data_IF_092755542930
#
_entry.id   IF_092755542930
#
_cell.length_a   1.000
_cell.length_b   1.000
_cell.length_c   1.000
_cell.angle_alpha   90.00
_cell.angle_beta   90.00
_cell.angle_gamma   90.00
#
_symmetry.space_group_name_H-M   'P 1'
#
loop_
_entity.id
_entity.type
_entity.pdbx_description
1 polymer ?
#
# COMPACT_ATOMS: atom_id res chain seq x y z
N UNK A 1 12.16 19.07 -25.16
CA UNK A 1 12.72 18.62 -23.66
C UNK A 1 11.73 17.34 -23.62
N UNK A 2 12.45 15.98 -23.02
CA UNK A 2 11.88 14.64 -23.34
C UNK A 2 10.96 14.59 -21.97
N UNK A 3 9.61 13.90 -22.04
CA UNK A 3 8.92 13.83 -20.65
C UNK A 3 9.51 13.64 -19.46
N UNK A 4 8.92 13.94 -18.72
CA UNK A 4 9.68 13.75 -18.09
C UNK A 4 9.58 12.60 -16.97
N UNK A 5 8.01 12.18 -17.12
CA UNK A 5 7.02 10.84 -16.55
C UNK A 5 7.86 9.36 -17.03
N UNK A 6 8.42 9.40 -18.30
CA UNK A 6 8.95 8.67 -19.46
C UNK A 6 10.30 8.69 -19.01
N UNK A 7 11.00 9.15 -17.92
CA UNK A 7 12.56 9.02 -17.73
C UNK A 7 12.63 8.53 -16.77
N UNK A 8 13.74 7.40 -16.45
CA UNK A 8 14.10 6.64 -15.37
C UNK A 8 14.39 6.86 -14.07
N UNK A 9 14.48 6.78 -13.00
CA UNK A 9 14.36 6.90 -11.69
C UNK A 9 14.79 5.69 -11.02
N UNK A 10 15.14 5.96 -9.75
CA UNK A 10 15.96 5.34 -8.47
C UNK A 10 15.35 5.21 -7.37
N UNK A 11 14.70 4.24 -6.82
CA UNK A 11 13.79 4.15 -5.41
C UNK A 11 14.87 2.91 -4.69
N UNK A 12 15.87 3.41 -3.95
CA UNK A 12 16.86 2.51 -3.20
C UNK A 12 17.67 1.58 -4.23
N UNK A 13 17.42 0.51 -4.11
CA UNK A 13 17.84 -0.94 -4.95
C UNK A 13 16.90 -1.01 -6.42
N UNK A 14 15.62 -0.15 -6.87
CA UNK A 14 15.32 -0.24 -7.75
C UNK A 14 14.99 1.06 -8.24
N UNK A 15 15.76 -0.14 -9.61
CA UNK A 15 15.71 0.86 -10.90
C UNK A 15 14.73 1.09 -11.71
N UNK A 16 13.59 1.70 -11.66
CA UNK A 16 12.74 2.18 -12.54
C UNK A 16 12.94 2.45 -13.66
N UNK A 17 12.31 2.13 -15.00
CA UNK A 17 12.32 2.45 -16.22
C UNK A 17 11.47 3.82 -16.63
N UNK A 18 11.00 4.11 -15.85
CA UNK A 18 9.85 5.30 -15.98
C UNK A 18 9.60 5.71 -14.58
N UNK A 19 8.63 6.69 -14.67
CA UNK A 19 7.85 7.39 -13.30
C UNK A 19 6.46 7.21 -12.95
N UNK A 20 6.39 6.28 -13.79
CA UNK A 20 4.71 5.62 -13.23
C UNK A 20 4.28 4.70 -12.40
N UNK A 21 3.86 4.96 -11.22
CA UNK A 21 3.68 3.67 -10.27
C UNK A 21 2.48 2.90 -10.03
N UNK A 22 1.95 1.53 -10.33
CA UNK A 22 0.80 1.22 -9.95
C UNK A 22 0.74 1.33 -8.72
N UNK A 23 -0.26 1.62 -8.38
CA UNK A 23 -0.96 2.17 -7.24
C UNK A 23 -1.27 0.86 -6.53
N UNK A 24 -1.49 0.83 -5.09
CA UNK A 24 -1.94 -0.57 -4.30
C UNK A 24 -3.58 -0.46 -4.44
N UNK A 25 -3.88 -1.60 -5.05
CA UNK A 25 -5.62 -1.60 -4.93
C UNK A 25 -5.81 -3.34 -4.72
N UNK A 26 -6.80 -3.22 -3.41
CA UNK A 26 -7.53 -4.35 -3.53
C UNK A 26 -8.53 -5.09 -4.90
N UNK A 27 -8.37 -6.24 -4.81
CA UNK A 27 -9.08 -6.54 -6.30
C UNK A 27 -9.51 -7.93 -5.51
N UNK A 28 -9.70 -8.41 -4.36
CA UNK A 28 -10.34 -9.52 -4.02
C UNK A 28 -10.37 -10.75 -5.19
N UNK A 29 -9.66 -11.21 -5.57
CA UNK A 29 -9.02 -12.39 -6.60
C UNK A 29 -8.60 -13.87 -5.75
N UNK A 30 -7.61 -13.24 -4.61
CA UNK A 30 -6.91 -14.56 -4.00
C UNK A 30 -7.91 -15.92 -4.56
N UNK A 31 -7.29 -17.48 -4.42
CA UNK A 31 -7.99 -18.54 -4.39
C UNK A 31 -8.18 -19.00 -2.92
N UNK A 32 -7.87 -20.31 -3.05
CA UNK A 32 -7.94 -20.85 -1.64
C UNK A 32 -6.86 -21.27 -1.00
N UNK A 33 -6.77 -20.75 0.15
CA UNK A 33 -5.68 -20.72 1.20
C UNK A 33 -5.45 -19.34 1.23
N UNK A 34 -5.95 -17.95 0.47
CA UNK A 34 -5.85 -16.79 0.36
C UNK A 34 -4.53 -16.55 -0.48
N UNK A 35 -4.31 -17.68 -1.07
CA UNK A 35 -2.88 -17.51 -2.39
C UNK A 35 -3.29 -17.01 -3.09
N UNK A 36 -2.18 -16.10 -4.32
CA UNK A 36 -2.35 -15.75 -5.35
C UNK A 36 -2.48 -17.09 -6.29
N UNK A 37 -3.45 -16.43 -7.59
CA UNK A 37 -3.83 -17.15 -8.46
C UNK A 37 -3.03 -17.38 -10.10
N UNK A 38 -3.35 -17.77 -11.00
CA UNK A 38 -2.72 -17.73 -12.34
C UNK A 38 -3.25 -16.79 -12.67
N UNK A 39 -4.50 -16.38 -12.41
CA UNK A 39 -5.41 -14.84 -12.79
C UNK A 39 -4.46 -13.76 -12.20
N UNK A 40 -4.36 -13.76 -11.52
CA UNK A 40 -3.55 -12.73 -10.34
C UNK A 40 -2.05 -12.41 -11.26
N UNK A 41 -1.24 -13.58 -11.47
CA UNK A 41 -0.17 -13.54 -12.16
C UNK A 41 0.37 -12.90 -13.38
N UNK A 42 -1.13 -12.78 -14.16
CA UNK A 42 -1.75 -12.48 -15.54
C UNK A 42 -2.17 -11.02 -15.34
N UNK A 43 -2.56 -10.82 -14.60
CA UNK A 43 -3.19 -9.30 -14.39
C UNK A 43 -2.24 -8.31 -13.86
N UNK A 44 -0.89 -8.63 -12.99
CA UNK A 44 0.08 -7.74 -12.53
C UNK A 44 1.21 -8.51 -13.77
N UNK A 45 0.97 -8.91 -14.56
CA UNK A 45 1.73 -9.14 -15.93
C UNK A 45 1.45 -8.11 -17.02
N UNK A 46 -0.21 -8.44 -16.99
CA UNK A 46 -0.40 -7.03 -18.11
C UNK A 46 0.03 -5.89 -17.82
N UNK A 47 0.82 -5.32 -16.54
CA UNK A 47 0.69 -3.83 -16.19
C UNK A 47 2.47 -4.14 -15.83
N UNK A 48 2.91 -4.56 -16.41
CA UNK A 48 4.50 -4.80 -16.09
C UNK A 48 4.86 -3.76 -16.99
N UNK A 49 4.60 -2.65 -17.92
CA UNK A 49 5.21 -1.62 -18.38
C UNK A 49 5.33 -0.32 -17.26
N UNK A 50 4.65 -0.49 -16.44
CA UNK A 50 4.95 0.65 -14.71
C UNK A 50 6.22 0.53 -14.38
N UNK A 51 6.73 1.45 -13.86
CA UNK A 51 7.95 1.77 -13.73
C UNK A 51 8.19 1.00 -12.19
N UNK A 52 6.97 1.06 -11.36
CA UNK A 52 6.95 0.19 -10.23
C UNK A 52 5.43 -0.49 -10.09
N UNK A 53 5.49 -1.75 -9.90
CA UNK A 53 3.40 -2.10 -9.58
C UNK A 53 4.14 -2.61 -8.13
N UNK A 54 2.98 -1.68 -7.42
CA UNK A 54 2.69 -1.96 -5.65
C UNK A 54 1.36 -2.67 -5.88
N UNK A 55 1.68 -4.28 -5.08
CA UNK A 55 0.36 -5.23 -4.95
C UNK A 55 -0.62 -4.47 -4.52
N UNK A 56 -1.42 -5.19 -4.71
CA UNK A 56 -2.65 -5.14 -3.22
C UNK A 56 -2.17 -5.41 -2.01
N UNK A 57 -3.06 -4.65 -1.18
CA UNK A 57 -2.89 -4.80 0.10
C UNK A 57 -2.13 -6.17 1.17
N UNK A 58 -1.71 -7.20 0.98
CA UNK A 58 -1.22 -8.20 1.18
C UNK A 58 -1.15 -8.22 2.49
N UNK A 59 -1.63 -9.28 3.79
CA UNK A 59 -1.46 -9.41 4.93
C UNK A 59 -0.24 -10.41 5.73
N UNK A 60 0.60 -9.67 6.60
CA UNK A 60 1.32 -10.63 7.24
C UNK A 60 1.24 -11.59 7.90
N UNK A 61 0.12 -12.23 8.44
CA UNK A 61 -0.18 -12.69 9.71
C UNK A 61 -1.43 -13.08 9.32
N UNK A 62 -2.14 -13.61 9.84
CA UNK A 62 -3.60 -14.39 10.05
C UNK A 62 -4.22 -13.40 10.95
N UNK A 63 -3.77 -12.76 11.68
CA UNK A 63 -4.61 -11.48 12.18
C UNK A 63 -4.63 -9.90 11.36
N UNK A 64 -4.11 -10.06 10.39
CA UNK A 64 -3.80 -9.32 9.14
C UNK A 64 -4.81 -8.87 8.79
N UNK A 65 -5.75 -10.25 7.91
CA UNK A 65 -6.87 -10.39 7.10
C UNK A 65 -7.90 -9.67 7.75
N UNK A 66 -8.69 -9.08 6.43
CA UNK A 66 -10.10 -8.30 6.63
C UNK A 66 -11.06 -8.06 5.54
N UNK A 67 -10.84 -8.45 4.95
CA UNK A 67 -11.42 -8.63 3.75
C UNK A 67 -11.80 -9.59 3.07
N UNK A 68 -12.70 -9.87 1.89
CA UNK A 68 -12.63 -11.21 1.56
C UNK A 68 -11.70 -11.45 0.37
N UNK A 69 -11.28 -12.54 0.28
CA UNK A 69 -10.30 -12.78 -1.18
C UNK A 69 -8.98 -11.95 -1.30
N UNK A 70 -8.32 -11.52 0.12
CA UNK A 70 -7.62 -10.46 -0.05
C UNK A 70 -6.22 -11.81 -0.16
N UNK A 71 -5.42 -11.47 -0.24
CA UNK A 71 -4.00 -12.41 -0.55
C UNK A 71 -2.92 -12.14 0.73
N UNK A 72 -2.55 -13.16 1.54
CA UNK A 72 -1.59 -13.23 2.18
C UNK A 72 0.10 -13.36 1.99
N UNK A 73 0.94 -13.31 2.86
CA UNK A 73 2.15 -13.76 2.73
C UNK A 73 2.87 -14.73 3.92
N UNK A 74 2.14 -15.15 4.71
CA UNK A 74 2.45 -16.02 6.04
C UNK A 74 2.47 -17.32 5.79
N UNK A 75 2.34 -17.94 4.73
CA UNK A 75 1.98 -19.58 4.42
C UNK A 75 2.91 -19.92 3.19
N UNK A 76 3.21 -21.20 2.68
CA UNK A 76 4.07 -21.34 1.99
C UNK A 76 3.29 -21.26 0.95
N UNK A 77 2.10 -22.04 0.66
CA UNK A 77 1.32 -21.84 -0.32
C UNK A 77 1.16 -20.54 -1.16
N UNK A 78 1.10 -19.07 -0.04
CA UNK A 78 0.72 -17.94 -0.64
C UNK A 78 2.27 -17.40 -0.95
N UNK A 79 3.31 -17.60 -0.75
CA UNK A 79 4.82 -17.37 -0.92
C UNK A 79 4.99 -17.80 -2.49
N UNK A 80 4.43 -19.35 -2.72
CA UNK A 80 4.62 -20.31 -3.78
C UNK A 80 3.65 -19.51 -4.94
N UNK A 81 2.90 -18.55 -4.73
CA UNK A 81 1.22 -17.90 -5.55
C UNK A 81 1.72 -16.64 -5.47
N UNK A 82 2.68 -16.20 -4.95
CA UNK A 82 3.28 -14.67 -5.07
C UNK A 82 5.16 -15.00 -6.24
N UNK A 83 5.53 -16.60 -5.81
CA UNK A 83 6.65 -16.13 -6.62
C UNK A 83 5.67 -16.24 -8.02
N UNK A 84 4.86 -17.10 -8.70
CA UNK A 84 4.72 -17.13 -9.86
C UNK A 84 3.95 -15.40 -10.10
N UNK A 85 3.48 -14.75 -9.72
CA UNK A 85 3.14 -13.41 -9.49
C UNK A 85 4.78 -12.61 -10.00
N UNK A 86 5.44 -12.75 -9.36
CA UNK A 86 7.07 -11.77 -9.67
C UNK A 86 7.74 -12.38 -10.91
N UNK A 87 7.64 -13.78 -11.26
CA UNK A 87 7.87 -14.68 -12.23
C UNK A 87 7.36 -13.97 -13.12
N UNK A 88 5.66 -13.74 -13.48
CA UNK A 88 5.03 -13.02 -15.16
C UNK A 88 5.71 -11.64 -14.95
N UNK A 89 5.31 -11.04 -13.61
CA UNK A 89 6.03 -9.57 -14.38
C UNK A 89 7.65 -9.31 -14.50
N UNK A 90 8.56 -10.22 -13.92
CA UNK A 90 10.04 -10.36 -14.14
C UNK A 90 9.83 -10.86 -15.98
N UNK A 91 9.59 -11.60 -15.92
CA UNK A 91 9.30 -11.94 -17.43
C UNK A 91 9.09 -10.78 -18.59
N UNK A 92 7.93 -9.82 -18.21
CA UNK A 92 8.45 -8.49 -19.20
C UNK A 92 9.53 -7.26 -18.52
N UNK A 93 10.20 -7.71 -17.52
CA UNK A 93 10.94 -6.66 -17.36
C UNK A 93 10.29 -6.08 -16.53
N UNK A 94 9.36 -5.88 -15.80
CA UNK A 94 8.68 -5.06 -14.85
C UNK A 94 9.34 -5.19 -13.55
N UNK A 95 9.21 -4.73 -12.43
CA UNK A 95 9.60 -4.68 -10.93
C UNK A 95 8.08 -4.86 -10.12
N UNK A 96 8.25 -5.21 -8.78
CA UNK A 96 7.16 -5.41 -7.73
C UNK A 96 7.72 -4.83 -6.30
N UNK A 97 6.80 -4.32 -6.04
CA UNK A 97 6.74 -4.13 -4.85
C UNK A 97 5.50 -4.69 -3.87
N UNK A 98 5.75 -5.19 -2.44
CA UNK A 98 4.60 -6.20 -2.08
C UNK A 98 4.07 -5.13 -1.27
N UNK A 99 2.88 -4.47 -1.00
CA UNK A 99 1.88 -3.73 0.14
C UNK A 99 1.59 -4.65 1.25
N UNK A 100 1.94 -4.40 2.24
CA UNK A 100 2.01 -5.17 3.52
C UNK A 100 1.26 -4.44 4.10
N UNK A 101 -0.09 -4.81 4.68
CA UNK A 101 -1.38 -4.56 5.03
C UNK A 101 -1.67 -4.92 6.33
N UNK A 102 -1.91 -5.14 7.17
CA UNK A 102 -2.57 -5.87 8.22
C UNK A 102 -3.70 -4.95 8.93
N UNK A 103 -5.28 -5.14 8.71
CA UNK A 103 -5.93 -4.41 8.91
C UNK A 103 -6.74 -3.72 9.73
N UNK A 104 -5.98 -4.56 10.97
CA UNK A 104 -5.70 -3.77 12.53
C UNK A 104 -7.61 -4.04 13.28
N UNK A 105 -8.19 -2.86 13.95
CA UNK A 105 -9.37 -3.07 13.53
C UNK A 105 -10.58 -3.31 12.21
N UNK A 106 -10.07 -2.90 11.20
CA UNK A 106 -10.99 -2.79 9.91
C UNK A 106 -11.22 -4.29 9.64
N UNK A 107 -11.88 -5.38 10.95
CA UNK A 107 -11.89 -6.29 9.99
C UNK A 107 -13.61 -6.63 10.33
N UNK A 108 -14.04 -7.31 9.42
CA UNK A 108 -15.25 -8.19 9.02
C UNK A 108 -14.78 -9.41 9.32
N UNK A 109 -15.40 -10.11 10.29
CA UNK A 109 -15.08 -11.62 10.68
C UNK A 109 -15.58 -12.60 9.46
N UNK A 110 -16.66 -12.31 9.10
CA UNK A 110 -17.27 -13.14 7.81
C UNK A 110 -16.38 -13.62 6.74
N UNK A 111 -15.10 -12.45 6.55
CA UNK A 111 -14.45 -12.12 5.45
C UNK A 111 -12.95 -12.67 5.77
N UNK A 112 -12.86 -13.30 6.90
CA UNK A 112 -11.80 -13.90 6.95
C UNK A 112 -11.61 -15.35 6.67
N UNK A 113 -12.66 -16.40 6.90
CA UNK A 113 -12.95 -17.50 6.66
C UNK A 113 -11.93 -18.55 7.36
N UNK A 114 -11.44 -17.74 8.88
CA UNK A 114 -10.67 -18.60 9.94
C UNK A 114 -10.98 -18.10 11.38
N UNK A 115 -10.37 -18.28 12.05
CA UNK A 115 -10.87 -17.62 13.53
C UNK A 115 -8.89 -16.92 13.94
N UNK A 116 -9.15 -15.44 13.82
CA UNK A 116 -8.02 -15.10 14.59
C UNK A 116 -8.29 -13.64 15.72
N UNK A 117 -7.34 -13.44 16.53
CA UNK A 117 -8.10 -11.95 17.23
C UNK A 117 -7.82 -10.96 16.70
N UNK A 118 -8.52 -10.06 16.49
CA UNK A 118 -8.88 -8.56 16.03
C UNK A 118 -7.67 -8.12 16.95
N UNK A 119 -7.05 -7.35 16.80
CA UNK A 119 -5.82 -6.33 17.34
C UNK A 119 -5.55 -4.89 16.83
N UNK A 120 -5.55 -3.88 17.96
CA UNK A 120 -5.68 -2.54 17.95
C UNK A 120 -4.64 -2.18 18.94
N UNK A 121 -4.06 -0.43 18.67
CA UNK A 121 -3.66 0.20 19.70
C UNK A 121 -4.74 0.22 21.38
N UNK A 122 -6.12 0.00 21.01
CA UNK A 122 -6.67 0.46 22.10
C UNK A 122 -7.80 -0.23 21.52
N UNK A 123 -8.91 -0.73 22.47
CA UNK A 123 -10.58 -1.20 21.99
C UNK A 123 -10.82 0.03 21.21
N UNK A 124 -10.64 0.34 20.20
CA UNK A 124 -11.92 0.83 19.69
C UNK A 124 -11.91 0.42 18.43
N UNK A 125 -12.99 0.22 18.35
CA UNK A 125 -13.59 -0.52 16.56
C UNK A 125 -13.72 0.32 15.62
N UNK A 126 -13.34 0.15 14.28
CA UNK A 126 -13.49 0.80 13.04
C UNK A 126 -15.11 1.19 12.67
N UNK A 127 -15.57 2.63 12.78
CA UNK A 127 -16.78 2.77 12.50
C UNK A 127 -17.27 2.25 11.29
N UNK A 128 -16.81 2.12 10.29
CA UNK A 128 -17.45 1.87 8.77
C UNK A 128 -17.62 0.31 8.78
N UNK A 129 -18.64 0.06 7.99
CA UNK A 129 -19.25 -1.12 7.50
C UNK A 129 -18.13 -1.18 6.42
N UNK A 130 -17.60 -2.81 6.27
CA UNK A 130 -16.71 -3.58 5.47
C UNK A 130 -18.10 -4.46 4.63
N UNK A 131 -17.46 -4.07 2.88
CA UNK A 131 -18.01 -5.57 1.89
C UNK A 131 -17.83 -6.55 2.57
N UNK A 132 -19.56 -7.49 3.11
CA UNK A 132 -19.02 -8.37 3.02
C UNK A 132 -18.77 -9.61 1.96
N UNK A 133 -18.87 -11.32 2.21
CA UNK A 133 -18.75 -11.85 0.72
C UNK A 133 -19.17 -11.74 -0.43
N UNK A 134 -20.14 -11.77 0.41
CA UNK A 134 -21.67 -11.59 -0.74
C UNK A 134 -21.67 -9.94 -1.08
N UNK A 135 -21.01 -9.23 -0.79
CA UNK A 135 -20.90 -7.78 -1.39
C UNK A 135 -21.88 -6.54 -0.45
N UNK A 136 -22.42 -7.49 0.61
CA UNK A 136 -23.31 -6.29 1.51
C UNK A 136 -22.60 -5.79 2.80
N UNK A 137 -22.35 -4.52 2.82
CA UNK A 137 -22.30 -4.00 4.05
C UNK A 137 -21.94 -4.73 5.65
N UNK A 138 -21.41 -4.85 6.09
CA UNK A 138 -21.41 -5.71 7.65
C UNK A 138 -20.14 -4.83 8.49
N UNK A 139 -21.06 -4.97 9.70
CA UNK A 139 -20.08 -4.33 10.68
C UNK A 139 -18.62 -5.44 11.07
N UNK A 140 -17.99 -3.48 11.79
CA UNK A 140 -16.41 -4.58 11.98
C UNK A 140 -16.51 -5.30 13.26
N UNK A 141 -15.55 -6.27 14.10
CA UNK A 141 -15.66 -6.65 15.03
C UNK A 141 -15.05 -5.67 16.20
N UNK A 142 -15.19 -5.78 17.19
CA UNK A 142 -14.21 -5.24 18.69
C UNK A 142 -12.86 -5.78 18.41
N UNK A 143 -12.22 -4.66 18.41
CA UNK A 143 -10.74 -5.11 18.44
C UNK A 143 -10.15 -5.44 20.31
N UNK A 144 -8.89 -6.38 20.14
CA UNK A 144 -8.63 -6.56 21.67
C UNK A 144 -7.40 -4.87 21.69
N UNK A 145 -6.94 -4.25 22.50
CA UNK A 145 -6.15 -3.55 22.70
C UNK A 145 -4.75 -4.43 23.01
N UNK A 146 -3.69 -4.28 22.13
CA UNK A 146 -2.49 -4.70 22.33
C UNK A 146 -1.84 -4.19 23.22
N UNK A 147 -0.90 -4.93 24.12
CA UNK A 147 0.22 -5.12 24.98
C UNK A 147 1.39 -4.25 24.51
N UNK A 148 2.27 -3.63 25.29
CA UNK A 148 3.44 -3.34 25.16
C UNK A 148 4.18 -4.23 24.87
N UNK A 149 3.86 -5.61 25.80
CA UNK A 149 5.03 -6.15 25.34
C UNK A 149 4.95 -7.04 24.14
N UNK A 150 3.55 -7.10 23.19
CA UNK A 150 3.23 -7.97 22.11
C UNK A 150 4.05 -7.14 21.21
N UNK A 151 3.98 -5.70 21.13
CA UNK A 151 4.33 -4.77 19.91
C UNK A 151 5.73 -5.45 19.34
N UNK A 152 7.06 -5.88 19.97
CA UNK A 152 7.55 -6.16 19.48
C UNK A 152 7.36 -7.80 18.52
N UNK A 153 6.62 -8.68 18.88
CA UNK A 153 6.15 -9.69 18.23
C UNK A 153 5.39 -9.57 16.73
N UNK A 154 4.90 -8.22 16.92
CA UNK A 154 3.79 -8.36 16.01
C UNK A 154 5.11 -6.81 14.39
N UNK A 155 5.73 -6.34 15.08
CA UNK A 155 6.80 -6.00 14.11
C UNK A 155 8.01 -6.96 13.56
N UNK A 156 8.03 -8.01 14.63
CA UNK A 156 8.89 -9.51 13.55
C UNK A 156 7.97 -10.21 12.69
N UNK A 157 6.62 -10.22 13.02
CA UNK A 157 5.10 -10.91 11.78
C UNK A 157 6.26 -9.63 10.21
N UNK A 158 5.90 -8.24 10.45
CA UNK A 158 5.77 -7.68 9.53
C UNK A 158 7.61 -7.88 8.51
N UNK A 159 8.74 -8.15 9.66
CA UNK A 159 9.57 -8.76 9.32
C UNK A 159 9.56 -9.89 8.30
N UNK A 160 9.14 -10.62 8.53
CA UNK A 160 8.84 -11.85 8.45
C UNK A 160 8.23 -12.08 7.13
N UNK A 161 7.23 -11.49 7.31
CA UNK A 161 6.54 -11.04 5.78
C UNK A 161 7.55 -10.37 4.89
N UNK A 162 7.67 -9.59 4.69
CA UNK A 162 9.31 -8.98 4.29
C UNK A 162 10.47 -10.28 3.50
N UNK A 163 10.68 -10.72 4.35
CA UNK A 163 11.55 -11.74 3.99
C UNK A 163 10.74 -12.63 2.95
N UNK A 164 9.50 -13.26 3.36
CA UNK A 164 9.27 -14.02 2.37
C UNK A 164 8.74 -13.54 1.30
N UNK A 165 8.40 -12.24 0.97
CA UNK A 165 8.31 -11.49 0.33
C UNK A 165 9.30 -11.48 -1.22
N UNK A 166 10.56 -11.63 -0.38
CA UNK A 166 12.22 -11.66 -0.62
C UNK A 166 12.52 -13.34 -1.27
N UNK A 167 11.90 -13.77 -0.51
CA UNK A 167 12.00 -15.48 -0.80
C UNK A 167 10.77 -15.82 -2.49
N UNK A 168 9.75 -15.20 -2.67
CA UNK A 168 8.82 -15.04 -3.67
C UNK A 168 9.09 -14.39 -4.73
N UNK A 169 10.38 -13.79 -4.87
CA UNK A 169 11.04 -12.81 -5.89
C UNK A 169 10.57 -11.48 -5.59
N UNK A 170 9.97 -11.02 -4.72
CA UNK A 170 9.34 -9.52 -4.64
C UNK A 170 10.35 -8.71 -5.12
N UNK A 171 10.62 -7.82 -5.14
CA UNK A 171 11.70 -6.56 -5.54
C UNK A 171 11.75 -6.07 -4.26
N UNK A 172 10.57 -5.06 -3.51
CA UNK A 172 10.76 -4.96 -2.21
C UNK A 172 9.84 -4.79 -1.75
N UNK A 173 9.30 -4.21 -0.26
CA UNK A 173 7.95 -3.97 0.39
C UNK A 173 7.59 -2.74 0.88
N UNK A 174 6.34 -2.47 0.58
CA UNK A 174 5.94 -1.48 1.18
C UNK A 174 5.19 -1.61 2.20
N UNK A 175 5.57 -0.33 3.37
CA UNK A 175 4.71 -0.69 4.71
C UNK A 175 2.99 0.29 4.11
N UNK A 176 2.07 -0.05 4.54
CA UNK A 176 0.93 0.59 4.28
C UNK A 176 0.35 0.52 5.84
N UNK A 177 0.89 2.45 5.89
CA UNK A 177 0.83 3.37 6.74
C UNK A 177 -0.27 4.40 6.81
N UNK A 178 -1.25 4.02 6.26
CA UNK A 178 -2.30 4.95 5.68
C UNK A 178 -3.80 4.30 6.17
N UNK A 179 -4.94 5.25 5.95
CA UNK A 179 -6.15 4.79 5.55
C UNK A 179 -6.68 3.95 7.04
N UNK A 180 -6.54 3.84 8.16
CA UNK A 180 -7.21 3.33 9.65
C UNK A 180 -6.77 2.19 10.11
N UNK A 181 -5.74 1.73 8.96
CA UNK A 181 -5.14 0.17 9.24
C UNK A 181 -4.38 0.06 10.26
N UNK A 182 -4.18 -1.09 10.68
CA UNK A 182 -2.77 -1.31 12.15
C UNK A 182 -1.76 -0.12 12.48
N UNK A 183 -0.94 -0.09 11.30
CA UNK A 183 0.09 0.78 11.57
C UNK A 183 -0.38 2.61 11.38
N UNK A 184 -1.51 2.75 10.72
CA UNK A 184 -2.21 3.90 10.88
C UNK A 184 -3.26 4.65 12.06
N UNK A 185 -3.30 3.16 12.63
CA UNK A 185 -3.99 3.63 14.08
C UNK A 185 -3.50 3.82 15.07
N UNK A 186 -2.19 3.82 15.01
CA UNK A 186 -1.23 3.96 16.59
C UNK A 186 -0.82 5.29 16.13
N UNK A 187 -0.46 5.96 15.05
CA UNK A 187 -0.64 7.48 14.62
C UNK A 187 -1.99 7.96 15.28
N UNK A 188 -2.78 7.85 14.95
CA UNK A 188 -4.07 8.66 15.13
C UNK A 188 -4.71 8.57 16.33
N UNK A 189 -4.91 9.88 16.70
CA UNK A 189 -5.23 10.02 18.16
C UNK A 189 -6.87 9.43 18.53
N UNK A 190 -8.03 9.08 17.26
CA UNK A 190 -9.08 9.00 17.39
C UNK A 190 -9.67 7.74 17.78
N UNK A 191 -8.03 6.79 17.54
CA UNK A 191 -7.66 5.35 17.65
C UNK A 191 -7.00 5.24 18.64
N UNK A 192 -5.86 5.96 18.96
CA UNK A 192 -5.23 5.17 20.11
C UNK A 192 -5.17 5.97 20.87
N UNK A 193 -5.93 5.39 22.03
CA UNK A 193 -5.72 5.83 23.58
C UNK A 193 -4.80 5.59 24.32
N UNK A 194 -4.07 5.02 24.40
CA UNK A 194 -2.82 4.46 24.98
C UNK A 194 -2.62 5.52 25.78
N UNK A 195 -2.39 5.20 27.48
CA UNK A 195 -1.13 6.03 28.42
C UNK A 195 0.28 5.73 28.46
N UNK A 196 0.73 4.64 28.06
CA UNK A 196 1.90 4.21 27.62
C UNK A 196 3.02 4.64 26.50
N UNK A 197 3.94 4.47 26.65
CA UNK A 197 5.24 4.80 25.87
C UNK A 197 5.03 4.70 24.01
N UNK A 198 3.83 4.29 23.64
CA UNK A 198 2.98 3.84 22.91
C UNK A 198 1.83 4.60 22.43
N UNK A 199 1.76 6.09 23.43
CA UNK A 199 0.35 6.59 23.28
C UNK A 199 0.86 7.87 23.67
N UNK A 200 -0.52 8.90 23.68
CA UNK A 200 -0.34 10.35 23.94
C UNK A 200 0.05 11.22 23.01
N UNK A 201 2.05 11.58 23.18
CA UNK A 201 2.62 12.12 22.47
C UNK A 201 2.36 11.87 21.01
N UNK A 202 2.64 12.79 19.67
CA UNK A 202 2.85 12.59 18.58
C UNK A 202 4.06 11.38 18.47
N UNK A 203 5.53 12.05 19.38
CA UNK A 203 6.67 10.24 19.59
C UNK A 203 6.28 9.73 19.68
N UNK A 204 5.63 9.04 20.69
CA UNK A 204 4.97 8.16 21.35
C UNK A 204 4.41 7.57 19.97
N UNK A 205 3.11 8.12 19.77
CA UNK A 205 2.19 7.42 18.85
C UNK A 205 3.14 6.69 17.31
N UNK A 206 4.23 7.68 17.21
CA UNK A 206 4.96 6.82 15.73
C UNK A 206 5.90 6.12 16.21
N UNK A 207 6.29 5.49 17.56
CA UNK A 207 7.55 4.44 18.13
C UNK A 207 7.15 3.21 17.64
N UNK A 208 5.93 2.86 17.45
CA UNK A 208 5.41 1.31 17.00
C UNK A 208 5.69 1.60 14.91
N UNK A 209 5.21 2.82 14.54
CA UNK A 209 5.54 2.62 13.33
C UNK A 209 6.92 2.58 12.79
N UNK A 210 7.85 3.48 13.26
CA UNK A 210 9.16 3.35 13.41
C UNK A 210 9.87 1.99 13.62
N UNK A 211 9.33 1.41 14.77
CA UNK A 211 9.93 -0.50 15.04
C UNK A 211 9.51 -0.84 13.96
N UNK A 212 8.33 -1.06 13.59
CA UNK A 212 8.03 -1.74 12.09
C UNK A 212 8.85 -1.63 11.10
N UNK A 213 8.82 -0.33 10.51
CA UNK A 213 10.11 0.03 9.75
C UNK A 213 11.08 -0.31 9.48
N UNK A 214 11.79 -0.30 10.83
CA UNK A 214 12.87 -0.68 11.12
C UNK A 214 13.37 -2.14 11.25
N UNK A 215 12.49 -3.24 11.73
CA UNK A 215 12.71 -4.81 12.03
C UNK A 215 12.49 -4.97 9.82
N UNK A 216 11.22 -4.70 9.76
CA UNK A 216 11.81 -5.06 7.48
C UNK A 216 13.21 -4.17 7.42
N UNK A 217 13.37 -2.82 7.26
CA UNK A 217 15.03 -2.70 7.07
C UNK A 217 16.02 -3.52 7.47
N UNK A 218 16.09 -4.20 8.84
CA UNK A 218 16.86 -5.17 9.23
C UNK A 218 16.88 -6.49 8.41
N UNK A 219 15.65 -7.04 7.88
CA UNK A 219 15.31 -7.86 7.32
C UNK A 219 15.73 -8.16 5.93
N UNK A 220 15.53 -7.53 5.38
CA UNK A 220 15.56 -7.01 4.03
C UNK A 220 16.34 -5.80 3.45
N UNK A 221 17.26 -5.00 3.87
CA UNK A 221 17.91 -3.81 3.85
C UNK A 221 16.93 -2.82 3.66
N UNK A 222 17.28 -1.77 4.01
CA UNK A 222 16.39 -0.20 3.88
C UNK A 222 16.16 0.44 2.82
N UNK A 223 16.82 -0.10 1.69
CA UNK A 223 17.06 0.29 0.68
C UNK A 223 15.97 -0.53 -0.35
N UNK A 224 15.45 -1.93 0.43
CA UNK A 224 14.23 -2.17 0.05
C UNK A 224 12.84 -2.27 0.69
N UNK A 225 12.78 -1.21 1.35
CA UNK A 225 11.45 -0.68 2.07
C UNK A 225 10.95 0.65 1.96
N UNK A 226 9.63 0.69 0.73
CA UNK A 226 8.93 1.63 1.11
C UNK A 226 7.84 1.69 1.78
N UNK A 227 7.38 3.06 2.42
CA UNK A 227 6.67 3.41 3.37
C UNK A 227 5.10 4.04 2.57
N UNK A 228 3.89 3.83 2.60
CA UNK A 228 3.04 4.32 2.13
C UNK A 228 2.53 5.43 3.61
N UNK A 229 1.98 6.48 3.38
CA UNK A 229 1.55 7.36 3.95
C UNK A 229 0.42 8.14 3.46
N UNK A 230 -0.64 8.84 4.62
CA UNK A 230 -2.13 9.30 4.16
C UNK A 230 -2.05 11.08 5.20
N UNK A 231 -1.58 11.76 5.41
CA UNK A 231 -1.74 12.73 6.26
C UNK A 231 -3.28 13.29 5.83
N UNK A 232 -3.91 13.18 7.37
CA UNK A 232 -5.59 13.76 6.99
C UNK A 232 -6.08 13.21 6.54
N UNK A 233 -6.24 12.15 6.07
CA UNK A 233 -7.01 10.82 5.54
C UNK A 233 -8.02 10.67 6.68
N UNK A 234 -9.24 10.91 6.46
CA UNK A 234 -10.46 10.51 7.49
C UNK A 234 -10.97 8.70 7.57
N UNK A 235 -10.60 8.28 6.40
CA UNK A 235 -10.74 6.75 6.13
C UNK A 235 -11.19 6.00 7.47
N UNK A 236 -11.67 4.90 7.46
CA UNK A 236 -12.07 4.01 8.66
C UNK A 236 -11.88 5.07 10.02
N UNK A 237 -12.66 6.26 10.28
CA UNK A 237 -12.62 7.07 11.65
C UNK A 237 -11.41 7.70 11.89
N UNK A 238 -10.10 7.99 11.05
CA UNK A 238 -9.50 8.46 11.66
C UNK A 238 -9.69 10.00 11.59
N UNK A 239 -8.77 11.03 12.54
CA UNK A 239 -9.11 12.05 12.84
C UNK A 239 -7.98 13.02 11.41
N UNK A 240 -8.41 13.98 11.01
CA UNK A 240 -7.71 14.27 9.78
C UNK A 240 -7.37 15.91 10.18
N UNK A 241 -7.69 16.20 11.42
CA UNK A 241 -7.59 17.54 11.98
C UNK A 241 -5.97 18.38 12.35
N UNK A 242 -5.36 17.31 12.69
CA UNK A 242 -4.16 17.90 12.75
C UNK A 242 -2.87 16.72 12.91
N UNK A 243 -2.45 16.15 11.31
CA UNK A 243 -1.58 15.46 10.41
C UNK A 243 -0.46 15.63 11.01
N UNK A 244 0.26 17.08 11.11
CA UNK A 244 1.70 17.55 10.75
C UNK A 244 2.33 16.40 11.51
N UNK A 245 2.11 17.00 13.81
CA UNK A 245 2.95 16.79 14.49
C UNK A 245 3.46 15.07 14.55
N UNK A 246 2.48 14.19 14.10
CA UNK A 246 2.84 13.22 14.30
C UNK A 246 3.62 12.21 13.04
N UNK A 247 3.11 12.95 11.33
CA UNK A 247 4.08 12.49 10.48
C UNK A 247 5.28 12.97 10.43
N UNK A 248 5.91 14.09 11.12
CA UNK A 248 7.03 14.76 11.61
C UNK A 248 7.36 13.75 12.31
N UNK A 249 7.31 13.75 13.03
CA UNK A 249 7.98 11.89 14.25
C UNK A 249 7.73 10.81 13.61
N UNK A 250 7.32 10.52 12.74
CA UNK A 250 7.01 9.57 11.61
C UNK A 250 8.37 9.45 10.82
N UNK A 251 8.42 10.78 10.02
CA UNK A 251 9.49 10.90 8.95
C UNK A 251 10.59 10.91 9.63
N UNK A 252 11.01 12.14 10.46
CA UNK A 252 11.91 12.19 11.74
C UNK A 252 12.82 11.37 11.41
N UNK A 253 11.86 9.86 12.34
CA UNK A 253 11.98 8.98 12.79
C UNK A 253 12.51 7.80 11.93
N UNK A 254 12.34 7.97 10.30
CA UNK A 254 13.02 6.81 9.59
C UNK A 254 13.70 7.49 8.49
N UNK A 255 13.95 8.49 8.17
CA UNK A 255 14.61 9.20 7.29
C UNK A 255 16.26 8.92 7.22
N UNK A 256 16.21 8.71 8.15
CA UNK A 256 18.18 8.23 8.66
C UNK A 256 18.55 6.92 8.07
N UNK A 257 17.13 6.24 8.40
CA UNK A 257 17.18 4.59 8.08
C UNK A 257 17.33 4.53 6.23
N UNK A 258 16.96 5.74 5.70
CA UNK A 258 16.94 5.65 4.32
C UNK A 258 16.42 4.66 3.30
N UNK A 259 14.89 4.35 3.99
CA UNK A 259 14.34 3.49 2.94
C UNK A 259 14.03 3.81 1.59
N UNK A 260 13.83 3.12 0.94
CA UNK A 260 13.73 3.00 -0.64
C UNK A 260 12.81 4.28 -1.31
N UNK A 261 12.04 4.61 -0.77
CA UNK A 261 10.93 5.78 -1.23
C UNK A 261 9.89 5.68 -0.29
N UNK A 262 8.69 6.79 -0.55
CA UNK A 262 8.04 7.45 0.56
C UNK A 262 7.03 7.42 -1.16
N UNK A 263 5.73 6.82 -0.50
CA UNK A 263 4.94 7.07 -0.96
C UNK A 263 3.40 7.65 -0.47
N UNK A 264 2.78 8.95 -1.41
CA UNK A 264 2.10 9.77 -0.24
C UNK A 264 0.87 9.71 -1.38
N UNK A 265 -0.16 9.88 -0.29
CA UNK A 265 -1.44 9.99 -0.91
C UNK A 265 -1.92 11.28 -0.02
N UNK A 266 -2.06 12.09 -1.08
CA UNK A 266 -1.87 13.51 -0.89
C UNK A 266 -3.26 14.13 -1.13
N UNK A 267 -4.03 13.77 0.43
CA UNK A 267 -5.66 14.31 0.60
C UNK A 267 -6.04 15.43 0.17
N UNK A 268 -5.14 16.85 -0.52
CA UNK A 268 -5.27 18.25 -0.19
C UNK A 268 -6.12 18.82 0.60
N UNK A 269 -5.54 18.81 1.46
CA UNK A 269 -6.67 19.44 2.76
C UNK A 269 -5.96 20.93 2.20
N UNK A 270 -7.05 21.65 2.65
CA UNK A 270 -6.88 23.22 2.41
C UNK A 270 -6.14 23.77 2.90
N UNK A 271 -5.55 23.54 4.58
CA UNK A 271 -4.68 24.57 5.04
C UNK A 271 -3.34 23.53 5.59
N UNK A 272 -2.88 22.63 4.57
CA UNK A 272 -1.96 21.73 4.91
C UNK A 272 -1.68 20.90 3.39
N UNK A 273 -0.13 21.90 3.26
CA UNK A 273 0.39 21.44 1.44
C UNK A 273 1.41 20.42 2.19
N UNK A 274 0.31 19.06 2.15
CA UNK A 274 1.27 17.63 2.69
C UNK A 274 2.35 17.28 1.79
N UNK A 275 3.14 18.20 0.74
CA UNK A 275 4.08 17.35 -0.33
C UNK A 275 5.18 18.47 0.45
N UNK A 276 4.80 19.83 0.27
CA UNK A 276 6.01 21.05 1.57
C UNK A 276 6.20 20.06 2.79
N UNK A 277 5.36 19.96 3.31
CA UNK A 277 5.61 18.95 4.71
C UNK A 277 6.71 17.89 4.59
N UNK A 278 6.00 17.16 3.51
CA UNK A 278 7.32 15.78 2.72
C UNK A 278 8.47 16.23 3.20
N UNK A 279 8.78 17.26 1.85
CA UNK A 279 10.20 17.30 1.68
C UNK A 279 11.15 18.06 2.52
N UNK A 280 10.46 18.71 4.01
CA UNK A 280 10.93 18.78 5.27
C UNK A 280 11.14 18.43 5.96
N UNK A 281 10.43 17.01 6.33
CA UNK A 281 11.36 15.80 7.10
C UNK A 281 11.28 14.26 6.16
N UNK A 282 11.72 14.75 4.86
CA UNK A 282 11.90 13.13 3.87
C UNK A 282 13.00 13.53 3.01
N UNK A 283 14.14 13.21 2.92
CA UNK A 283 15.00 13.54 2.25
C UNK A 283 14.95 12.51 1.19
N UNK A 284 14.61 11.50 0.83
CA UNK A 284 14.61 10.46 -0.01
C UNK A 284 13.28 10.73 -1.55
N UNK A 285 13.17 9.55 -2.10
CA UNK A 285 12.12 9.56 -3.44
C UNK A 285 10.96 9.52 -2.87
N UNK A 286 10.23 10.37 -3.55
CA UNK A 286 8.96 10.49 -3.21
C UNK A 286 8.01 9.96 -4.02
N UNK A 287 7.11 9.11 -4.25
CA UNK A 287 5.51 8.86 -5.26
C UNK A 287 4.68 9.37 -4.73
N UNK A 288 3.62 9.55 -5.11
CA UNK A 288 2.56 10.88 -4.94
C UNK A 288 1.29 10.35 -5.74
N UNK A 289 0.29 10.14 -5.10
CA UNK A 289 -1.10 9.62 -5.33
C UNK A 289 -2.08 10.46 -5.04
N UNK A 290 -3.16 10.51 -5.91
CA UNK A 290 -4.60 11.12 -5.71
C UNK A 290 -5.26 11.43 -6.54
N UNK A 291 -5.72 10.76 -7.59
CA UNK A 291 -6.36 11.00 -8.68
C UNK A 291 -6.11 12.22 -9.30
N UNK A 292 -4.89 12.02 -9.65
CA UNK A 292 -3.90 12.64 -10.77
C UNK A 292 -4.45 12.65 -12.33
N UNK A 293 -4.33 13.70 -12.99
CA UNK A 293 -4.46 13.77 -14.46
C UNK A 293 -2.94 13.53 -14.62
N UNK A 294 -2.70 13.76 -16.35
CA UNK A 294 -1.59 13.02 -16.78
C UNK A 294 -0.50 14.59 -16.27
N UNK A 295 -1.42 15.68 -16.81
CA UNK A 295 -1.11 16.97 -16.97
C UNK A 295 -0.84 17.60 -15.30
N UNK A 296 -1.34 16.84 -14.34
CA UNK A 296 -1.00 17.56 -12.59
C UNK A 296 -0.02 16.01 -12.80
N UNK A 297 0.36 15.37 -13.16
CA UNK A 297 1.66 14.45 -12.89
C UNK A 297 3.07 15.21 -13.33
N UNK A 298 2.70 15.27 -14.69
CA UNK A 298 3.93 16.22 -15.01
C UNK A 298 4.02 17.20 -14.58
N UNK A 299 3.30 18.32 -14.31
CA UNK A 299 3.33 19.53 -13.17
C UNK A 299 3.99 18.86 -12.47
N UNK A 300 3.47 17.99 -11.31
CA UNK A 300 4.47 17.31 -9.62
C UNK A 300 5.29 17.13 -9.83
N UNK A 301 6.33 16.40 -11.50
CA UNK A 301 7.55 15.95 -11.52
C UNK A 301 8.71 16.92 -11.95
N UNK A 302 8.04 17.86 -12.80
CA UNK A 302 8.93 19.02 -13.20
C UNK A 302 8.85 19.78 -12.52
N UNK A 303 7.96 20.24 -11.16
CA UNK A 303 8.40 21.35 -10.22
C UNK A 303 9.31 20.47 -9.08
N UNK A 304 9.77 19.13 -9.04
CA UNK A 304 10.39 18.56 -8.15
C UNK A 304 9.54 18.12 -6.57
N UNK A 305 8.21 18.26 -7.26
CA UNK A 305 7.55 17.94 -5.84
C UNK A 305 7.26 16.44 -5.84
N UNK A 306 7.36 15.65 -6.50
CA UNK A 306 7.41 14.34 -6.70
C UNK A 306 8.80 13.75 -7.50
N UNK A 307 9.33 12.71 -7.32
CA UNK A 307 9.93 11.60 -8.44
C UNK A 307 9.55 10.69 -9.31
N UNK A 308 8.36 10.27 -8.75
CA UNK A 308 7.45 9.44 -9.55
C UNK A 308 5.96 9.53 -9.11
N UNK A 309 4.77 9.57 -10.09
CA UNK A 309 3.56 9.67 -9.68
C UNK A 309 2.94 8.53 -9.77
N UNK A 310 2.05 8.45 -8.77
CA UNK A 310 0.82 6.86 -8.92
C UNK A 310 -0.24 6.71 -9.19
N UNK A 311 -1.03 6.20 -10.10
CA UNK A 311 -2.25 5.55 -10.33
C UNK A 311 -2.69 4.33 -10.14
N UNK A 312 -4.08 4.69 -9.90
CA UNK A 312 -4.78 3.42 -9.49
C UNK A 312 -6.26 3.28 -10.21
N UNK A 313 -7.24 3.97 -10.23
CA UNK A 313 -8.44 3.14 -11.20
C UNK A 313 -7.97 3.16 -12.61
N UNK A 314 -6.99 4.26 -13.05
CA UNK A 314 -6.61 4.15 -14.58
C UNK A 314 -5.72 2.80 -14.85
N UNK A 315 -4.91 2.23 -13.66
CA UNK A 315 -4.32 1.23 -13.90
C UNK A 315 -5.64 0.00 -14.16
N UNK A 316 -6.29 -0.29 -13.56
CA UNK A 316 -7.73 -0.81 -13.77
C UNK A 316 -8.03 -1.28 -15.18
N UNK A 317 -8.48 0.04 -15.75
CA UNK A 317 -9.16 0.11 -16.84
C UNK A 317 -7.97 -0.07 -18.36
N UNK A 318 -6.48 0.16 -17.69
CA UNK A 318 -6.02 0.06 -18.79
C UNK A 318 -4.48 -0.51 -18.59
N UNK A 319 -4.25 -1.43 -18.65
CA UNK A 319 -3.20 -2.70 -18.32
C UNK A 319 -2.06 -1.78 -18.94
N UNK A 320 -2.07 -1.14 -20.07
CA UNK A 320 -1.28 -0.34 -20.71
C UNK A 320 -1.21 1.21 -20.81
N UNK A 321 -1.36 1.30 -19.82
CA UNK A 321 -1.53 3.12 -19.21
C UNK A 321 -0.39 3.74 -19.99
N UNK A 322 0.86 3.37 -19.57
CA UNK A 322 2.11 3.98 -20.03
C UNK A 322 2.19 4.11 -21.29
N UNK A 323 1.77 3.32 -22.30
CA UNK A 323 1.84 3.00 -23.62
C UNK A 323 0.62 4.24 -23.96
N UNK A 324 -0.75 4.09 -23.28
CA UNK A 324 -1.30 4.92 -23.61
C UNK A 324 -1.12 6.98 -23.08
N UNK A 325 -0.41 6.65 -22.10
CA UNK A 325 0.07 8.55 -22.28
C UNK A 325 1.46 8.64 -23.03
N UNK A 326 2.30 7.85 -23.39
CA UNK A 326 3.12 7.69 -24.30
C UNK A 326 2.15 8.27 -25.45
N UNK A 327 1.35 7.79 -26.23
CA UNK A 327 0.85 7.82 -27.29
C UNK A 327 -0.73 9.26 -27.20
N UNK A 328 -0.21 9.61 -26.09
CA UNK A 328 -1.71 10.79 -25.55
C UNK A 328 -3.04 10.06 -26.34
N UNK A 329 -3.15 8.80 -25.71
CA UNK A 329 -4.38 7.70 -26.33
C UNK A 329 -5.58 8.03 -25.00
N UNK A 330 -6.83 7.81 -25.51
CA UNK A 330 -7.88 7.89 -24.37
C UNK A 330 -7.86 6.97 -23.73
N UNK A 331 -7.97 6.88 -21.96
CA UNK A 331 -7.95 6.41 -21.07
C UNK A 331 -9.65 5.60 -21.22
N UNK A 332 -9.57 4.40 -21.32
CA UNK A 332 -10.94 3.63 -20.98
C UNK A 332 -11.42 2.92 -19.05
N UNK A 333 -12.49 3.54 -19.31
CA UNK A 333 -13.22 3.65 -17.68
C UNK A 333 -13.50 2.24 -17.26
N UNK A 334 -12.83 2.35 -16.12
CA UNK A 334 -12.68 1.22 -14.86
C UNK A 334 -14.11 0.52 -14.60
N UNK A 335 -14.64 -0.36 -15.01
CA UNK A 335 -15.82 -0.68 -14.73
C UNK A 335 -15.98 -1.25 -13.00
N UNK A 336 -16.29 -0.31 -12.27
CA UNK A 336 -16.50 -0.19 -10.84
C UNK A 336 -17.16 -1.03 -9.94
N UNK A 337 -18.59 -1.82 -11.03
CA UNK A 337 -19.08 -3.03 -10.27
C UNK A 337 -18.07 -4.76 -9.83
N UNK A 338 -17.15 -4.24 -10.62
CA UNK A 338 -15.99 -5.43 -10.97
C UNK A 338 -14.73 -5.01 -9.94
N UNK A 339 -14.76 -3.85 -9.03
CA UNK A 339 -13.55 -3.54 -8.21
C UNK A 339 -13.34 -4.44 -7.57
N UNK A 340 -14.20 -5.83 -6.86
CA UNK A 340 -13.98 -6.35 -5.77
C UNK A 340 -14.76 -7.66 -5.72
N UNK A 341 -15.46 -7.89 -7.22
CA UNK A 341 -15.95 -8.62 -7.40
C UNK A 341 -15.87 -9.83 -8.82
N UNK A 342 -16.75 -10.85 -9.11
CA UNK A 342 -16.19 -11.07 -10.19
C UNK A 342 -14.92 -12.16 -10.47
N UNK A 343 -14.31 -12.75 -11.76
CA UNK A 343 -12.86 -13.89 -11.54
C UNK A 343 -12.20 -12.74 -12.93
N UNK A 344 -12.41 -13.27 -14.16
CA UNK A 344 -11.76 -12.36 -15.24
C UNK A 344 -11.72 -11.00 -15.63
N UNK A 345 -13.54 -11.17 -15.54
CA UNK A 345 -14.19 -9.99 -15.90
C UNK A 345 -14.01 -8.68 -15.36
N UNK A 346 -13.31 -7.60 -15.53
CA UNK A 346 -13.23 -6.38 -15.24
C UNK A 346 -11.65 -6.46 -14.26
N UNK A 347 -10.96 -7.70 -14.75
CA UNK A 347 -9.09 -7.44 -13.82
C UNK A 347 -8.82 -7.99 -15.09
N UNK A 348 -8.36 -9.20 -16.09
CA UNK A 348 -7.43 -9.65 -17.12
C UNK A 348 -8.10 -9.11 -18.20
N UNK A 349 -9.79 -8.70 -18.32
CA UNK A 349 -10.08 -8.58 -19.93
C UNK A 349 -10.32 -7.58 -20.51
N UNK A 350 -9.67 -6.37 -20.09
CA UNK A 350 -9.46 -4.91 -20.64
C UNK A 350 -8.40 -4.98 -21.96
N UNK A 351 -8.79 -4.68 -22.73
CA UNK A 351 -8.35 -4.94 -24.11
C UNK A 351 -7.11 -4.08 -24.02
N UNK A 352 -5.89 -4.23 -24.86
CA UNK A 352 -4.74 -3.35 -24.75
C UNK A 352 -5.29 -2.19 -25.93
N UNK A 353 -4.45 -1.11 -25.83
CA UNK A 353 -4.46 0.29 -26.32
C UNK A 353 -3.55 -0.64 -27.96
N UNK A 354 -4.67 -0.15 -29.31
CA UNK A 354 -4.23 -0.86 -30.70
C UNK A 354 -3.87 0.73 -31.63
N UNK A 355 -2.59 1.04 -31.70
CA UNK A 355 -2.59 2.33 -32.51
C UNK A 355 -2.96 2.23 -34.31
N UNK A 356 -3.68 2.93 -34.13
CA UNK A 356 -4.24 2.84 -35.24
C UNK A 356 -3.40 3.78 -36.31
#
# INVERSE_FOLDING_TARGET
MENPIFTPVTFGALALANRVVMSPMTRSRAGAGDAPTAMMAEYYRQRATAGLIVTEGTYPCPEGKGYWRTPGIHSQQQIDGWANVAEAVHAEGGLIAMQLMHCGPAVALANRGFEAEVIAPSAVPCPDLLPGPDGVPIPTAMPRALRADELPGVAEQYAQAARNARAAGIDAVELHCSSGYLINTFLNPASNRREDAYGGSPENRARFPIMVVKAMAEAIGADRVGVRISPGNPYNGMDPSDPGPVFAALLDGIDGLRPAYLHVADMRLPDFDTLAFVRRHWSGPVAVNNMLTLAEAEDLLASGKADAVSFGRDFIGNPDLVARFEAKAPLAEARRENFYVGEEQGYTDYPPYVAV
#
